data_IF_962600958056
#
_entry.id   IF_962600958056
#
_cell.length_a   1.000
_cell.length_b   1.000
_cell.length_c   1.000
_cell.angle_alpha   90.00
_cell.angle_beta   90.00
_cell.angle_gamma   90.00
#
_symmetry.space_group_name_H-M   'P 1'
#
loop_
_entity.id
_entity.type
_entity.pdbx_description
1 polymer ?
#
# COMPACT_ATOMS: atom_id res chain seq x y z
N UNK A 1 19.01 15.96 -4.66
CA UNK A 1 18.57 16.50 -3.58
C UNK A 1 18.23 17.85 -3.06
N UNK A 2 19.28 18.19 -2.66
CA UNK A 2 19.83 19.39 -1.76
C UNK A 2 18.66 20.53 -2.34
N UNK A 3 18.78 21.20 -3.56
CA UNK A 3 17.78 22.32 -4.11
C UNK A 3 16.17 22.12 -3.21
N UNK A 4 15.74 20.44 -3.31
CA UNK A 4 13.85 20.48 -2.70
C UNK A 4 14.39 20.62 -1.31
N UNK A 5 15.24 20.12 -0.77
CA UNK A 5 15.20 20.26 0.76
C UNK A 5 15.65 21.96 1.33
N UNK A 6 16.53 22.55 0.46
CA UNK A 6 16.68 23.80 0.62
C UNK A 6 15.54 24.78 0.18
N UNK A 7 14.87 24.56 -0.90
CA UNK A 7 13.30 25.28 -0.84
C UNK A 7 12.53 25.11 -0.03
N UNK A 8 12.42 23.83 1.03
CA UNK A 8 11.35 23.63 2.16
C UNK A 8 12.04 24.18 3.30
N UNK A 9 13.06 24.21 3.61
CA UNK A 9 14.16 25.22 4.40
C UNK A 9 13.65 26.39 4.53
N UNK A 10 13.70 27.29 3.51
CA UNK A 10 13.61 28.73 3.62
C UNK A 10 12.27 28.54 4.08
N UNK A 11 10.91 27.92 3.77
CA UNK A 11 9.83 28.03 4.39
C UNK A 11 9.60 28.00 6.39
N UNK A 12 10.19 27.32 6.63
CA UNK A 12 10.68 26.72 7.73
C UNK A 12 11.20 27.71 8.68
N UNK A 13 12.01 28.43 8.31
CA UNK A 13 13.02 29.64 8.60
C UNK A 13 11.56 30.41 8.50
N UNK A 14 11.00 30.55 8.35
CA UNK A 14 9.18 31.73 8.28
C UNK A 14 8.17 31.10 9.29
N UNK A 15 7.96 30.07 9.75
CA UNK A 15 7.34 29.47 10.87
C UNK A 15 8.04 29.65 12.38
N UNK A 16 8.72 30.49 12.82
CA UNK A 16 9.56 30.32 14.06
C UNK A 16 9.10 30.22 15.20
N UNK A 17 7.42 29.93 15.52
CA UNK A 17 6.74 30.42 16.20
C UNK A 17 5.92 28.58 15.96
N UNK A 18 6.01 27.92 14.92
CA UNK A 18 4.81 26.59 14.79
C UNK A 18 5.15 25.97 16.03
N UNK A 19 4.43 25.65 16.93
CA UNK A 19 4.58 24.36 17.85
C UNK A 19 3.97 23.10 17.40
N UNK A 20 3.13 23.00 16.62
CA UNK A 20 2.99 21.46 15.93
C UNK A 20 3.43 21.52 14.18
N UNK A 21 3.14 20.73 13.59
CA UNK A 21 3.72 20.14 12.70
C UNK A 21 3.68 18.87 12.18
N UNK A 22 2.69 18.77 10.95
CA UNK A 22 2.44 17.38 10.64
C UNK A 22 2.80 17.25 8.93
N UNK A 23 3.68 16.42 9.02
CA UNK A 23 4.81 16.50 7.51
C UNK A 23 4.41 15.46 6.81
N UNK A 24 3.93 15.38 5.49
CA UNK A 24 4.25 14.15 5.00
C UNK A 24 5.08 14.54 3.82
N UNK A 25 6.20 14.01 3.29
CA UNK A 25 6.92 13.98 2.39
C UNK A 25 7.48 13.16 1.29
N UNK A 26 7.57 13.07 -0.01
CA UNK A 26 8.15 11.99 -0.85
C UNK A 26 8.84 12.91 -1.91
N UNK A 27 10.44 12.10 -1.48
CA UNK A 27 11.47 12.57 -2.59
C UNK A 27 11.91 11.84 -3.75
N UNK A 28 11.13 11.76 -4.76
CA UNK A 28 11.72 10.52 -5.88
C UNK A 28 13.11 10.66 -6.43
N UNK A 29 13.70 9.76 -6.87
CA UNK A 29 15.17 9.43 -7.79
C UNK A 29 16.31 10.08 -6.19
N UNK A 30 16.13 10.03 -4.94
CA UNK A 30 17.06 9.83 -4.42
C UNK A 30 18.49 9.81 -4.64
N UNK A 31 19.63 10.34 -4.18
CA UNK A 31 20.92 9.71 -3.69
C UNK A 31 21.50 8.96 -2.82
N UNK A 32 20.94 9.70 -2.40
CA UNK A 32 20.87 9.57 -0.59
C UNK A 32 19.42 9.23 0.62
N UNK A 33 19.08 8.61 1.33
CA UNK A 33 18.33 8.61 2.07
C UNK A 33 17.62 9.41 3.28
N UNK A 34 16.97 10.00 3.28
CA UNK A 34 16.89 10.98 3.94
C UNK A 34 16.99 10.45 5.78
N UNK A 35 17.46 11.14 6.09
CA UNK A 35 18.02 10.04 7.84
C UNK A 35 17.41 11.22 9.31
N UNK A 36 18.03 10.94 9.86
CA UNK A 36 17.16 11.79 11.21
C UNK A 36 18.48 13.15 11.13
N UNK A 37 19.46 12.59 11.06
CA UNK A 37 20.48 13.92 10.59
C UNK A 37 20.04 15.25 9.75
N UNK A 38 19.42 14.71 8.64
CA UNK A 38 18.93 15.49 7.21
C UNK A 38 17.73 16.38 7.81
N UNK A 39 16.94 15.54 8.74
CA UNK A 39 15.77 16.30 9.22
C UNK A 39 16.30 17.24 10.21
N UNK A 40 16.74 16.92 11.07
CA UNK A 40 17.60 17.78 12.37
C UNK A 40 18.06 19.01 11.64
N UNK A 41 18.99 19.06 10.96
CA UNK A 41 19.43 20.11 9.82
C UNK A 41 18.77 21.11 9.40
N UNK A 42 17.82 20.30 8.35
CA UNK A 42 17.27 21.32 6.92
C UNK A 42 15.47 21.79 8.30
N UNK A 43 14.90 21.20 9.06
CA UNK A 43 13.87 21.20 9.31
C UNK A 43 13.76 21.65 10.76
N UNK A 44 14.44 20.91 11.78
CA UNK A 44 13.97 21.20 13.31
C UNK A 44 14.88 22.34 13.68
N UNK A 45 15.98 22.34 13.04
CA UNK A 45 16.72 23.64 13.35
C UNK A 45 16.07 25.24 13.17
N UNK A 46 15.27 24.99 12.54
CA UNK A 46 14.56 25.99 12.55
C UNK A 46 13.19 26.48 12.43
N UNK A 47 12.79 25.67 13.56
CA UNK A 47 11.21 25.52 14.61
C UNK A 47 11.98 24.87 15.81
N UNK A 48 12.11 26.15 16.43
CA UNK A 48 12.87 26.24 18.12
C UNK A 48 11.84 26.03 18.68
N UNK A 49 10.36 26.63 18.46
CA UNK A 49 8.54 26.55 19.56
C UNK A 49 8.45 24.70 19.16
N UNK A 50 8.90 24.20 18.56
CA UNK A 50 7.76 22.59 17.87
C UNK A 50 8.05 21.92 18.89
N UNK A 51 7.02 21.57 19.35
CA UNK A 51 6.84 20.55 20.52
C UNK A 51 6.38 19.22 19.79
N UNK A 52 5.61 19.14 18.77
CA UNK A 52 4.48 18.39 18.18
C UNK A 52 5.04 17.83 17.16
N UNK A 53 5.92 16.98 16.53
CA UNK A 53 6.31 16.47 15.06
C UNK A 53 5.92 15.54 14.67
N UNK A 54 4.95 15.24 13.58
CA UNK A 54 4.45 13.84 13.04
C UNK A 54 4.71 14.26 11.72
N UNK A 55 5.25 12.83 10.95
CA UNK A 55 5.82 12.71 9.91
C UNK A 55 5.78 11.49 9.06
N UNK A 56 5.81 11.52 7.88
CA UNK A 56 5.65 10.58 7.11
C UNK A 56 6.86 10.88 6.07
N UNK A 57 8.42 10.22 5.64
CA UNK A 57 8.81 10.62 4.98
C UNK A 57 8.85 9.56 3.99
N UNK A 58 9.19 9.54 2.72
CA UNK A 58 8.97 8.17 1.85
C UNK A 58 9.71 8.84 0.62
N UNK A 59 11.07 7.98 0.58
CA UNK A 59 12.49 8.19 -0.29
C UNK A 59 12.36 7.03 -0.91
N UNK A 60 12.37 7.65 -2.67
CA UNK A 60 12.35 6.48 -3.57
C UNK A 60 14.32 6.46 -4.06
N UNK A 61 14.69 5.94 -4.04
CA UNK A 61 16.71 5.70 -4.15
C UNK A 61 16.75 5.11 -5.42
N UNK A 62 18.10 5.25 -6.39
CA UNK A 62 18.07 4.08 -7.41
C UNK A 62 19.17 3.43 -6.71
N UNK A 63 19.46 2.46 -6.82
CA UNK A 63 20.12 0.74 -5.99
C UNK A 63 21.93 1.14 -6.77
N UNK A 64 21.96 1.61 -7.96
CA UNK A 64 23.20 2.34 -9.03
C UNK A 64 23.82 2.99 -7.30
N UNK A 65 23.00 3.70 -6.70
CA UNK A 65 23.85 4.61 -5.67
C UNK A 65 24.17 4.27 -4.07
N UNK A 66 23.35 3.05 -3.90
CA UNK A 66 23.60 2.16 -2.76
C UNK A 66 24.89 1.42 -2.48
N UNK A 67 25.73 2.31 -1.82
CA UNK A 67 27.03 1.13 -0.94
C UNK A 67 26.87 -0.10 -0.85
N UNK A 68 25.60 -0.14 -0.02
CA UNK A 68 25.11 -1.14 1.01
C UNK A 68 23.74 -1.22 0.83
N UNK A 69 23.15 -2.63 1.53
CA UNK A 69 21.87 -2.36 2.02
C UNK A 69 21.32 -2.32 3.06
N UNK A 70 20.89 -0.98 3.53
CA UNK A 70 20.42 -0.24 4.75
C UNK A 70 19.53 -1.21 5.70
N UNK A 71 19.57 -1.75 6.50
CA UNK A 71 18.55 -1.86 7.40
C UNK A 71 17.98 -1.10 8.22
N UNK A 72 16.46 -1.82 8.70
CA UNK A 72 15.66 -1.69 9.44
C UNK A 72 16.25 -0.31 10.49
N UNK A 73 17.08 -1.65 11.55
CA UNK A 73 18.45 -0.87 12.26
C UNK A 73 19.18 0.14 12.24
N UNK A 74 19.53 0.08 10.88
CA UNK A 74 20.63 1.37 10.21
C UNK A 74 19.96 2.95 10.44
N UNK A 75 18.85 2.85 9.86
CA UNK A 75 18.13 3.44 9.67
C UNK A 75 17.10 4.43 10.49
N UNK A 76 16.89 3.25 11.76
CA UNK A 76 15.90 3.58 13.09
C UNK A 76 16.85 4.50 13.89
N UNK A 77 18.20 4.00 14.07
CA UNK A 77 19.35 4.39 14.63
C UNK A 77 19.71 5.89 14.12
N UNK A 78 19.60 6.47 13.17
CA UNK A 78 19.62 7.71 12.63
C UNK A 78 18.47 8.86 13.30
N UNK A 79 17.84 8.56 14.03
CA UNK A 79 16.50 9.35 14.42
C UNK A 79 16.67 9.29 16.05
N UNK A 80 17.09 9.70 16.45
CA UNK A 80 17.59 9.73 17.73
C UNK A 80 17.58 10.98 18.89
N UNK A 81 16.38 11.81 18.12
CA UNK A 81 16.42 13.07 18.63
C UNK A 81 15.10 13.07 19.54
N UNK A 82 14.87 13.70 20.64
CA UNK A 82 13.66 13.42 21.60
C UNK A 82 12.31 14.21 20.89
N UNK A 83 12.77 15.10 19.76
CA UNK A 83 11.22 15.97 19.46
C UNK A 83 10.49 14.60 18.85
N UNK A 84 11.22 13.76 18.44
CA UNK A 84 9.88 12.26 17.80
C UNK A 84 10.27 11.39 18.63
N UNK A 85 8.54 11.03 19.64
CA UNK A 85 9.21 9.62 20.47
C UNK A 85 9.82 8.68 20.21
N UNK A 86 9.02 8.23 18.97
CA UNK A 86 9.36 6.39 18.81
C UNK A 86 9.19 6.65 16.90
N UNK A 87 10.07 6.22 16.41
CA UNK A 87 9.95 6.06 14.80
C UNK A 87 10.37 4.36 13.86
N UNK A 88 9.51 4.21 13.20
CA UNK A 88 9.32 3.03 12.63
C UNK A 88 9.92 3.26 11.07
N UNK A 89 10.10 2.41 10.54
CA UNK A 89 10.53 2.25 8.85
C UNK A 89 10.03 0.96 8.32
N UNK A 90 9.96 1.16 7.01
CA UNK A 90 9.47 0.18 6.20
C UNK A 90 10.86 0.33 5.29
N UNK A 91 11.73 -0.73 4.52
CA UNK A 91 12.09 -0.53 3.27
C UNK A 91 12.24 -1.56 2.60
N UNK A 92 11.72 -1.51 1.30
CA UNK A 92 11.62 -2.41 0.44
C UNK A 92 13.01 -2.24 -1.13
N UNK A 93 13.23 -3.00 -1.52
CA UNK A 93 13.95 -3.24 -2.65
C UNK A 93 13.32 -3.93 -3.85
N UNK A 94 13.31 -2.99 -4.75
CA UNK A 94 13.10 -3.43 -6.01
C UNK A 94 14.51 -3.86 -6.94
N UNK A 95 13.76 -3.72 -8.28
CA UNK A 95 15.31 -4.00 -8.97
C UNK A 95 16.85 -3.20 -9.15
N UNK A 96 15.67 -2.03 -9.28
CA UNK A 96 17.12 -0.52 -9.74
C UNK A 96 16.82 0.26 -8.52
N UNK A 97 15.47 -0.29 -7.55
CA UNK A 97 15.07 0.72 -6.80
C UNK A 97 15.05 0.52 -5.42
N UNK A 98 15.33 1.11 -3.96
CA UNK A 98 15.03 1.10 -3.05
C UNK A 98 14.04 2.27 -2.44
N UNK A 99 12.69 1.59 -2.27
CA UNK A 99 11.58 2.43 -1.36
C UNK A 99 11.66 2.60 0.45
N UNK A 100 12.18 3.23 0.82
CA UNK A 100 12.62 3.70 2.34
C UNK A 100 10.83 4.86 3.09
N UNK A 101 10.04 4.02 3.49
CA UNK A 101 9.41 4.84 4.27
C UNK A 101 9.78 4.75 6.18
N UNK A 102 9.94 6.32 6.82
CA UNK A 102 10.47 6.42 7.83
C UNK A 102 9.13 7.44 8.39
N UNK A 103 8.55 6.59 9.65
CA UNK A 103 7.46 7.70 10.16
C UNK A 103 7.74 7.26 11.57
N UNK A 104 6.89 9.03 11.88
CA UNK A 104 6.49 8.64 13.45
C UNK A 104 5.25 7.54 14.15
N UNK A 105 5.39 7.50 14.99
CA UNK A 105 4.87 6.32 16.14
C UNK A 105 3.91 7.42 16.55
N UNK A 106 2.12 7.45 17.18
CA UNK A 106 1.06 6.49 16.03
C UNK A 106 1.36 7.17 14.74
N UNK A 107 0.84 6.63 13.59
CA UNK A 107 0.63 6.37 12.30
C UNK A 107 -0.69 7.38 11.96
N UNK A 108 -0.31 8.80 11.93
CA UNK A 108 -1.95 9.15 11.93
C UNK A 108 -2.25 10.37 10.12
N UNK A 109 -1.23 9.56 9.55
CA UNK A 109 -1.55 9.30 8.08
C UNK A 109 -2.70 8.67 7.38
N UNK A 110 -3.42 9.55 5.96
CA UNK A 110 -4.73 8.49 5.38
C UNK A 110 -4.58 7.71 4.51
N UNK A 111 -2.95 7.69 4.51
CA UNK A 111 -2.35 7.07 3.00
C UNK A 111 -0.80 6.44 3.04
N UNK A 112 -0.65 4.92 2.72
CA UNK A 112 0.71 4.67 2.57
C UNK A 112 0.88 4.01 1.26
N UNK A 113 1.75 3.93 0.64
CA UNK A 113 2.14 3.71 -0.66
C UNK A 113 3.15 3.27 -1.21
N UNK A 114 3.34 2.23 -1.88
CA UNK A 114 4.83 1.80 -2.57
C UNK A 114 5.19 0.83 -1.47
N UNK A 115 4.39 -0.02 -0.97
CA UNK A 115 4.76 -1.08 0.53
C UNK A 115 4.77 -2.23 -0.05
N UNK A 116 5.62 -3.05 -0.01
CA UNK A 116 5.55 -4.69 0.26
C UNK A 116 5.77 -5.53 1.09
N UNK A 117 6.30 -7.01 1.36
CA UNK A 117 6.00 -7.93 2.64
C UNK A 117 6.21 -7.28 3.63
N UNK A 118 7.11 -5.82 3.57
CA UNK A 118 8.14 -5.92 4.80
C UNK A 118 7.51 -4.57 6.13
N UNK A 119 5.99 -4.32 5.61
CA UNK A 119 5.60 -3.32 6.77
C UNK A 119 5.56 -4.07 7.77
N UNK A 120 5.40 -3.80 8.90
CA UNK A 120 5.46 -3.83 10.44
C UNK A 120 4.37 -4.03 10.65
N UNK A 121 4.00 -5.35 12.05
CA UNK A 121 2.95 -5.78 12.43
C UNK A 121 2.03 -4.40 13.29
N UNK A 122 2.07 -3.20 12.86
CA UNK A 122 1.19 -2.30 13.79
C UNK A 122 -0.08 -2.15 13.15
N UNK A 123 -0.97 -1.55 13.81
CA UNK A 123 -2.60 -1.08 13.59
C UNK A 123 -2.03 0.24 13.16
N UNK A 124 -2.15 0.41 11.64
CA UNK A 124 -2.05 1.72 10.75
C UNK A 124 -3.89 2.44 10.78
N UNK A 125 -4.32 2.50 12.43
CA UNK A 125 -5.77 3.20 12.48
C UNK A 125 -6.15 3.87 11.53
N UNK A 126 -5.47 5.06 10.95
CA UNK A 126 -5.79 6.16 10.27
C UNK A 126 -5.65 5.90 9.42
N UNK A 127 -5.08 4.83 8.28
CA UNK A 127 -5.03 4.76 7.12
C UNK A 127 -6.38 4.10 6.20
N UNK A 128 -6.51 4.80 5.23
CA UNK A 128 -8.01 4.45 4.24
C UNK A 128 -7.17 3.81 2.76
N UNK A 129 -6.17 4.15 2.70
CA UNK A 129 -5.79 4.15 1.00
C UNK A 129 -4.21 3.38 1.59
N UNK A 130 -4.38 2.16 0.45
CA UNK A 130 -3.14 1.78 0.44
C UNK A 130 -2.95 1.30 -0.73
N UNK A 131 -1.33 1.65 -1.32
CA UNK A 131 -0.82 0.53 -2.60
C UNK A 131 0.20 -0.28 -2.35
N UNK A 132 -0.14 -1.52 -2.79
CA UNK A 132 0.89 -2.03 -2.08
C UNK A 132 1.77 -2.86 -3.66
N UNK A 133 2.90 -2.90 -3.50
CA UNK A 133 3.66 -3.75 -4.85
C UNK A 133 4.66 -4.43 -4.00
N UNK A 134 5.07 -4.93 -4.99
CA UNK A 134 6.29 -6.25 -4.92
C UNK A 134 6.97 -6.74 -5.86
N UNK A 135 8.22 -6.95 -5.95
CA UNK A 135 8.95 -8.19 -6.44
C UNK A 135 8.21 -9.45 -6.09
N UNK A 136 8.41 -10.26 -4.78
CA UNK A 136 7.98 -11.17 -4.63
C UNK A 136 6.20 -11.09 -4.61
N UNK A 137 5.94 -12.58 -4.95
CA UNK A 137 4.80 -12.83 -4.92
C UNK A 137 4.12 -12.64 -3.63
N UNK A 138 2.64 -12.03 -3.66
CA UNK A 138 1.68 -11.85 -2.19
C UNK A 138 1.10 -13.13 -2.23
N UNK A 139 1.22 -13.93 -1.21
CA UNK A 139 0.76 -14.85 -0.45
C UNK A 139 -0.71 -14.74 0.33
N UNK A 140 -1.34 -15.61 0.68
CA UNK A 140 -2.89 -15.07 0.92
C UNK A 140 -2.78 -14.96 2.54
N UNK A 141 -1.89 -14.97 3.26
CA UNK A 141 -1.15 -14.62 4.46
C UNK A 141 -1.03 -13.23 4.41
N UNK A 142 -0.94 -12.39 3.39
CA UNK A 142 -0.40 -10.80 3.04
C UNK A 142 -1.44 -10.36 3.53
N UNK A 143 -2.43 -10.92 2.64
CA UNK A 143 -3.87 -10.53 2.59
C UNK A 143 -4.78 -10.25 4.19
N UNK A 144 -4.38 -11.27 4.72
CA UNK A 144 -4.13 -11.75 6.09
C UNK A 144 -4.28 -10.01 6.41
N UNK A 145 -2.29 -10.31 6.82
CA UNK A 145 -1.62 -8.98 7.14
C UNK A 145 -2.60 -7.25 7.03
N UNK A 146 -2.57 -7.85 5.64
CA UNK A 146 -3.23 -6.12 5.31
C UNK A 146 -4.51 -6.14 6.10
N UNK A 147 -5.65 -6.47 5.89
CA UNK A 147 -7.00 -6.85 6.69
C UNK A 147 -6.85 -6.71 8.04
N UNK A 148 -5.34 -7.08 8.97
CA UNK A 148 -5.32 -6.59 10.26
C UNK A 148 -4.86 -5.41 10.66
N UNK A 149 -3.66 -5.30 9.29
CA UNK A 149 -2.75 -4.03 10.00
C UNK A 149 -4.19 -2.84 9.72
N UNK A 150 -4.94 -2.97 8.45
CA UNK A 150 -5.57 -1.45 8.05
C UNK A 150 -7.11 -2.00 8.15
N UNK A 151 -7.23 -1.99 9.39
CA UNK A 151 -8.81 -2.17 9.74
C UNK A 151 -9.82 -1.48 9.37
N UNK A 152 -9.50 -0.25 8.90
CA UNK A 152 -10.28 1.35 8.22
C UNK A 152 -10.29 1.34 6.72
N UNK A 153 -9.36 0.38 6.30
CA UNK A 153 -9.05 0.69 4.53
C UNK A 153 -10.01 0.41 3.37
N UNK A 154 -10.00 1.86 2.89
CA UNK A 154 -11.35 1.84 2.13
C UNK A 154 -10.81 1.84 0.39
N UNK A 155 -9.58 2.67 -0.09
CA UNK A 155 -8.93 1.82 -1.13
C UNK A 155 -7.45 1.25 -1.38
N UNK A 156 -8.02 0.45 -1.85
CA UNK A 156 -6.45 -0.83 -2.14
C UNK A 156 -5.93 -0.56 -3.76
N UNK A 157 -4.51 -0.69 -4.06
CA UNK A 157 -4.58 -0.71 -5.42
C UNK A 157 -3.21 -1.59 -4.91
N UNK A 158 -3.16 -2.93 -5.84
CA UNK A 158 -2.03 -3.76 -5.53
C UNK A 158 -1.51 -3.63 -7.42
N UNK A 159 -0.36 -4.13 -7.12
CA UNK A 159 0.67 -4.11 -8.46
C UNK A 159 1.66 -5.00 -8.16
N UNK A 160 1.41 -6.29 -8.72
CA UNK A 160 2.10 -7.54 -8.73
C UNK A 160 1.71 -8.57 -9.79
N UNK A 161 2.75 -9.02 -11.00
CA UNK A 161 2.49 -9.66 -12.15
C UNK A 161 3.29 -10.96 -11.25
N UNK A 162 3.57 -11.19 -10.41
CA UNK A 162 4.14 -12.46 -10.34
C UNK A 162 3.01 -13.49 -9.73
N UNK A 163 2.67 -14.52 -10.08
CA UNK A 163 1.76 -15.55 -9.19
C UNK A 163 1.86 -15.80 -8.32
N UNK A 164 0.91 -16.06 -7.27
CA UNK A 164 0.85 -17.14 -5.89
C UNK A 164 1.59 -18.39 -6.12
N UNK A 165 2.41 -18.72 -5.24
CA UNK A 165 3.14 -19.81 -5.37
C UNK A 165 2.90 -20.84 -4.16
N UNK A 166 1.80 -20.60 -3.23
CA UNK A 166 0.83 -21.86 -2.25
C UNK A 166 -0.06 -22.41 -3.22
N UNK A 167 -0.62 -21.48 -4.24
CA UNK A 167 -1.89 -21.80 -4.09
C UNK A 167 -1.60 -22.55 -5.23
N UNK A 168 -0.25 -23.46 -6.70
CA UNK A 168 -0.48 -24.30 -7.11
C UNK A 168 0.41 -25.27 -5.91
N UNK A 169 0.89 -25.36 -4.74
CA UNK A 169 0.58 -26.49 -3.70
C UNK A 169 -0.09 -27.33 -3.06
N UNK A 170 -1.09 -26.96 -3.05
CA UNK A 170 -2.39 -27.35 -2.37
C UNK A 170 -3.47 -27.86 -2.69
N UNK A 171 -3.43 -29.06 -3.59
CA UNK A 171 -4.91 -29.74 -3.61
C UNK A 171 -4.41 -30.67 -2.80
N UNK A 172 -3.41 -30.44 -1.62
CA UNK A 172 -3.36 -32.16 -0.83
C UNK A 172 -2.45 -32.01 0.15
N UNK A 173 -2.90 -30.88 1.28
CA UNK A 173 -2.86 -30.80 3.01
C UNK A 173 -4.41 -30.16 3.77
N UNK A 174 -4.87 -30.77 4.38
CA UNK A 174 -6.24 -30.54 5.44
C UNK A 174 -5.02 -29.52 6.60
N UNK A 175 -5.23 -28.86 6.90
CA UNK A 175 -5.01 -27.59 8.22
C UNK A 175 -5.98 -26.34 8.36
N UNK A 176 -6.78 -26.24 9.34
CA UNK A 176 -7.96 -25.83 9.36
C UNK A 176 -7.40 -24.52 9.76
N UNK A 177 -6.69 -23.57 9.36
CA UNK A 177 -6.62 -22.39 9.97
C UNK A 177 -6.32 -21.16 8.98
N UNK A 178 -5.81 -22.01 7.23
CA UNK A 178 -5.52 -21.52 6.42
C UNK A 178 -7.02 -21.02 5.24
N UNK A 179 -7.71 -21.84 5.84
CA UNK A 179 -9.45 -21.23 5.63
C UNK A 179 -10.11 -19.95 5.49
N UNK A 180 -9.01 -19.44 6.46
CA UNK A 180 -9.82 -18.06 6.81
C UNK A 180 -10.65 -17.09 5.69
N UNK A 181 -11.72 -16.58 5.54
CA UNK A 181 -12.39 -15.74 4.60
C UNK A 181 -11.40 -14.52 4.48
N UNK A 182 -10.63 -13.79 3.95
CA UNK A 182 -10.50 -12.34 4.24
C UNK A 182 -11.58 -11.56 4.56
N UNK A 183 -11.82 -10.50 5.74
CA UNK A 183 -12.89 -9.43 5.35
C UNK A 183 -12.24 -8.04 5.42
N UNK A 184 -12.57 -7.16 3.97
CA UNK A 184 -11.98 -6.12 3.96
C UNK A 184 -14.05 -4.82 4.54
N UNK A 185 -14.02 -5.18 5.50
CA UNK A 185 -15.59 -4.31 6.21
C UNK A 185 -15.83 -3.01 5.49
N UNK A 186 -14.78 -2.18 5.12
CA UNK A 186 -14.49 -1.10 4.98
C UNK A 186 -14.26 -0.25 3.01
N UNK A 187 -13.51 -1.25 2.39
CA UNK A 187 -12.63 -1.46 1.44
C UNK A 187 -14.35 -0.83 0.07
N UNK A 188 -13.71 -0.19 -0.29
CA UNK A 188 -14.95 0.61 -1.17
C UNK A 188 -14.30 0.88 -2.69
N UNK A 189 -12.93 0.69 -3.24
CA UNK A 189 -12.39 1.15 -3.93
C UNK A 189 -11.43 -0.07 -3.88
N UNK A 190 -11.58 -1.12 -5.46
CA UNK A 190 -10.34 -1.87 -5.54
C UNK A 190 -9.88 -1.60 -6.42
N UNK A 191 -8.38 -1.51 -6.88
CA UNK A 191 -7.44 -1.62 -8.04
C UNK A 191 -6.81 -2.82 -8.59
N UNK A 192 -6.84 -3.33 -9.61
CA UNK A 192 -6.11 -4.62 -10.17
C UNK A 192 -5.46 -4.65 -11.39
N UNK A 193 -5.16 -3.10 -12.03
CA UNK A 193 -4.71 -3.23 -13.05
C UNK A 193 -3.73 -3.99 -13.56
N UNK A 194 -2.19 -3.94 -12.96
CA UNK A 194 -1.09 -4.47 -13.30
C UNK A 194 -0.78 -5.50 -12.49
N UNK A 195 -2.09 -6.84 -12.08
CA UNK A 195 -1.90 -7.90 -11.36
C UNK A 195 -2.17 -9.42 -11.97
N UNK A 196 -0.92 -10.44 -11.51
CA UNK A 196 -1.31 -11.81 -11.78
C UNK A 196 -3.03 -11.93 -11.65
N UNK A 197 -3.67 -13.05 -12.44
CA UNK A 197 -4.57 -13.31 -12.39
C UNK A 197 -5.38 -13.79 -10.70
N UNK A 198 -4.16 -14.54 -10.05
CA UNK A 198 -4.63 -15.22 -8.86
C UNK A 198 -5.19 -14.18 -7.58
N UNK A 199 -4.48 -12.61 -8.21
CA UNK A 199 -4.83 -11.57 -6.86
C UNK A 199 -6.76 -11.19 -7.47
N UNK A 200 -6.87 -11.45 -8.58
CA UNK A 200 -8.06 -11.16 -8.93
C UNK A 200 -9.29 -12.29 -8.37
N UNK A 201 -8.70 -13.31 -8.48
CA UNK A 201 -9.45 -15.03 -8.12
C UNK A 201 -9.33 -14.81 -6.51
N UNK A 202 -7.92 -14.10 -5.61
CA UNK A 202 -8.37 -14.13 -4.31
C UNK A 202 -8.95 -13.29 -4.17
N UNK A 203 -9.49 -11.70 -4.92
CA UNK A 203 -10.24 -10.76 -4.03
C UNK A 203 -12.13 -11.06 -4.24
N UNK A 204 -12.51 -11.03 -6.04
CA UNK A 204 -13.59 -11.43 -6.41
C UNK A 204 -13.84 -12.82 -6.12
N UNK A 205 -13.27 -14.02 -5.71
CA UNK A 205 -13.71 -15.12 -4.95
C UNK A 205 -14.27 -14.70 -3.53
N UNK A 206 -16.00 -14.89 -3.21
CA UNK A 206 -15.87 -15.00 -1.69
C UNK A 206 -16.36 -15.76 -1.28
N UNK A 207 -15.57 -16.59 -1.71
CA UNK A 207 -14.81 -18.29 -0.44
C UNK A 207 -13.29 -17.37 0.07
N UNK A 208 -12.79 -16.85 -0.74
CA UNK A 208 -11.48 -16.56 -0.17
C UNK A 208 -11.42 -14.93 0.15
N UNK A 209 -12.23 -14.09 -0.25
CA UNK A 209 -12.29 -13.13 0.08
C UNK A 209 -14.04 -12.32 0.64
N UNK A 210 -14.13 -11.29 1.13
CA UNK A 210 -15.32 -11.05 1.53
C UNK A 210 -15.45 -9.18 1.31
N UNK A 211 -16.11 -8.81 0.65
CA UNK A 211 -16.04 -7.64 0.30
C UNK A 211 -17.18 -6.25 0.46
N UNK A 212 -17.88 -6.73 1.60
CA UNK A 212 -18.89 -6.32 1.63
C UNK A 212 -19.88 -4.70 1.24
N UNK A 213 -18.35 -3.91 1.01
CA UNK A 213 -18.83 -2.36 0.55
C UNK A 213 -17.91 -1.83 -0.76
N UNK A 214 -17.58 -3.31 -1.34
CA UNK A 214 -16.69 -2.58 -2.83
C UNK A 214 -17.86 -1.94 -3.92
N UNK A 215 -17.64 -0.89 -4.04
CA UNK A 215 -18.61 -0.02 -5.25
C UNK A 215 -17.55 0.18 -6.26
N UNK A 216 -16.48 0.06 -6.25
CA UNK A 216 -15.90 0.92 -7.80
C UNK A 216 -15.02 -0.49 -7.55
N UNK A 217 -14.40 -0.52 -9.10
CA UNK A 217 -13.53 -1.72 -9.76
C UNK A 217 -12.88 -1.64 -10.73
N UNK A 218 -11.31 -1.32 -10.62
CA UNK A 218 -10.48 -1.38 -11.49
C UNK A 218 -10.21 -2.76 -12.07
N UNK A 219 -10.40 -2.90 -13.59
CA UNK A 219 -9.28 -4.33 -13.46
C UNK A 219 -9.43 -4.33 -15.36
N UNK A 220 -8.38 -5.70 -16.17
CA UNK A 220 -8.91 -5.66 -17.17
C UNK A 220 -9.92 -6.63 -17.53
N UNK A 221 -10.72 -6.72 -18.33
CA UNK A 221 -11.63 -6.93 -18.91
C UNK A 221 -11.36 -8.73 -19.40
N UNK A 222 -10.54 -8.95 -19.72
CA UNK A 222 -9.90 -10.37 -20.48
C UNK A 222 -9.81 -11.30 -18.87
N UNK A 223 -9.31 -10.11 -17.96
CA UNK A 223 -8.80 -11.30 -16.55
C UNK A 223 -10.33 -11.63 -15.86
N UNK A 224 -10.66 -10.33 -16.15
CA UNK A 224 -12.35 -10.36 -15.07
C UNK A 224 -13.02 -11.64 -16.28
N UNK A 225 -13.29 -11.70 -16.99
CA UNK A 225 -13.87 -13.02 -18.23
C UNK A 225 -13.43 -13.83 -17.39
N UNK A 226 -11.81 -14.00 -17.12
CA UNK A 226 -11.24 -15.56 -17.21
C UNK A 226 -11.96 -15.99 -15.55
N UNK A 227 -11.72 -14.72 -14.87
CA UNK A 227 -12.14 -14.83 -13.47
C UNK A 227 -13.37 -15.61 -13.10
N UNK A 228 -14.31 -14.73 -13.75
CA UNK A 228 -16.04 -15.57 -13.77
C UNK A 228 -16.17 -16.47 -14.67
N UNK A 229 -15.75 -16.81 -15.24
CA UNK A 229 -16.15 -17.88 -16.77
C UNK A 229 -16.98 -17.45 -17.17
N UNK A 230 -16.63 -16.33 -17.98
CA UNK A 230 -17.47 -15.64 -18.43
C UNK A 230 -19.00 -15.07 -18.15
N UNK A 231 -18.62 -14.43 -17.24
CA UNK A 231 -19.84 -14.20 -15.88
C UNK A 231 -20.94 -15.27 -15.62
N UNK A 232 -20.27 -16.39 -15.54
CA UNK A 232 -21.11 -17.67 -15.39
C UNK A 232 -20.51 -18.28 -13.81
N UNK A 233 -19.84 -17.84 -13.14
CA UNK A 233 -19.40 -18.77 -11.85
C UNK A 233 -19.78 -17.66 -10.54
N UNK A 234 -20.54 -17.82 -10.39
CA UNK A 234 -21.42 -17.60 -9.09
C UNK A 234 -21.07 -17.03 -7.84
N UNK A 235 -19.52 -17.75 -7.41
CA UNK A 235 -18.49 -17.59 -6.30
C UNK A 235 -18.24 -16.46 -6.27
N UNK A 236 -18.06 -15.52 -7.75
CA UNK A 236 -16.94 -14.38 -8.03
C UNK A 236 -18.40 -12.90 -7.75
N UNK A 237 -20.08 -13.69 -8.08
CA UNK A 237 -20.53 -12.68 -8.29
C UNK A 237 -20.96 -11.68 -7.25
N UNK A 238 -20.77 -12.01 -6.22
CA UNK A 238 -20.85 -11.64 -4.59
C UNK A 238 -20.85 -10.04 -4.29
N UNK A 239 -19.36 -10.07 -4.49
CA UNK A 239 -18.50 -9.36 -4.44
C UNK A 239 -18.27 -8.26 -6.04
N UNK A 240 -18.80 -8.49 -6.78
CA UNK A 240 -19.40 -7.51 -8.09
C UNK A 240 -20.77 -7.29 -7.88
N UNK A 241 -21.39 -7.92 -7.54
CA UNK A 241 -23.32 -7.34 -7.40
C UNK A 241 -23.32 -5.81 -6.75
N UNK A 242 -22.70 -4.89 -6.03
CA UNK A 242 -22.62 -3.80 -5.52
C UNK A 242 -21.53 -2.31 -6.16
N UNK A 243 -20.91 -3.26 -7.39
CA UNK A 243 -20.17 -2.40 -8.11
C UNK A 243 -20.58 -1.61 -9.30
N UNK A 244 -21.12 -0.43 -9.18
CA UNK A 244 -21.55 0.54 -9.54
C UNK A 244 -20.96 1.43 -10.19
N UNK A 245 -19.30 1.60 -10.41
CA UNK A 245 -18.48 2.10 -11.16
C UNK A 245 -17.40 1.05 -11.03
N UNK A 246 -17.29 0.66 -12.58
CA UNK A 246 -16.29 -0.46 -13.23
C UNK A 246 -15.27 0.22 -14.36
N UNK A 247 -14.52 0.52 -14.00
CA UNK A 247 -13.03 0.98 -14.54
C UNK A 247 -12.71 -0.30 -15.67
N UNK A 248 -12.57 -0.07 -16.90
CA UNK A 248 -12.00 -1.05 -17.48
C UNK A 248 -10.52 -0.97 -18.40
N UNK A 249 -9.30 -1.41 -18.05
CA UNK A 249 -7.97 -0.84 -18.01
C UNK A 249 -8.13 -0.69 -19.87
N UNK A 250 -8.81 -1.50 -20.22
CA UNK A 250 -8.52 -1.69 -22.06
C UNK A 250 -9.87 -1.87 -22.56
N UNK A 251 -10.39 -1.09 -23.48
CA UNK A 251 -12.06 -1.10 -24.08
C UNK A 251 -12.54 -2.40 -24.40
N UNK A 252 -14.04 -2.28 -24.08
CA UNK A 252 -14.58 -3.88 -24.22
C UNK A 252 -14.64 -4.29 -25.61
N UNK A 253 -14.78 -4.89 -26.18
CA UNK A 253 -14.91 -5.60 -27.97
C UNK A 253 -16.42 -5.90 -27.86
N UNK A 254 -16.30 -6.81 -26.73
CA UNK A 254 -18.09 -7.70 -26.48
C UNK A 254 -18.54 -7.66 -25.30
N UNK A 255 -19.67 -7.44 -24.59
CA UNK A 255 -20.05 -7.62 -23.40
C UNK A 255 -20.67 -9.37 -23.61
N UNK A 256 -20.35 -9.55 -22.61
CA UNK A 256 -21.42 -11.34 -22.27
C UNK A 256 -22.51 -11.02 -21.60
N UNK A 257 -23.43 -11.98 -22.71
CA UNK A 257 -25.01 -11.82 -22.17
C UNK A 257 -25.28 -11.84 -20.77
N UNK A 258 -24.61 -12.34 -20.24
CA UNK A 258 -24.71 -12.54 -18.45
C UNK A 258 -24.22 -10.95 -17.48
N UNK A 259 -23.01 -10.01 -18.60
CA UNK A 259 -22.32 -9.43 -17.55
C UNK A 259 -23.75 -8.54 -17.03
N UNK A 260 -24.25 -8.02 -17.13
CA UNK A 260 -25.30 -7.26 -16.20
C UNK A 260 -26.15 -7.94 -15.16
N UNK A 261 -25.65 -9.20 -14.74
CA UNK A 261 -26.22 -9.87 -13.68
C UNK A 261 -25.10 -9.81 -12.95
N UNK A 262 -23.90 -9.59 -12.96
CA UNK A 262 -22.54 -9.46 -12.29
C UNK A 262 -22.77 -7.83 -12.06
N UNK A 263 -23.16 -6.78 -12.41
CA UNK A 263 -22.69 -5.56 -12.28
C UNK A 263 -24.28 -5.10 -12.93
N UNK A 264 -25.11 -5.27 -11.98
CA UNK A 264 -27.12 -4.80 -12.03
C UNK A 264 -26.76 -3.29 -12.10
N UNK A 265 -25.46 -2.74 -11.45
CA UNK A 265 -25.92 -1.08 -10.69
C UNK A 265 -24.94 -0.05 -11.73
N UNK A 266 -24.41 -0.92 -12.60
CA UNK A 266 -23.68 0.19 -14.53
C UNK A 266 -24.28 0.09 -14.78
#
# INVERSE_FOLDING_TARGET
>A
MDMFIESISFLFRRMINLEELTLQLTVHMGTVFIDGTHIYNNILIHLQQLRIFNFCICTDLRIDHLVHHLSKYDIQRTFSNAIYQDVDCMVQYGCNRATCHVFSLPFIFDYIGYIGNTFPSITFIHVRRLFVCDLVPFEHEFFIRIASCFPLLEHLNIYNIGPQLKVSTKLKSDNSQMNSIVKYSHLIWLELECVHIDYVEQFLNETKTHLPSLTRLTIYYSVLCNVTENFTRYITRRNCIKVNQLNLVVGIIERSKDFNVYFPLL
#
